data_IF_389577722133
#
_entry.id   IF_389577722133
#
_cell.length_a   1.000
_cell.length_b   1.000
_cell.length_c   1.000
_cell.angle_alpha   90.00
_cell.angle_beta   90.00
_cell.angle_gamma   90.00
#
_symmetry.space_group_name_H-M   'P 1'
#
loop_
_entity.id
_entity.type
_entity.pdbx_description
1 polymer ?
#
# COMPACT_ATOMS: atom_id res chain seq x y z
N UNK A 1 58.96 23.95 9.73
CA UNK A 1 57.58 23.76 10.85
C UNK A 1 56.93 24.48 11.35
N UNK A 2 55.19 23.74 11.29
CA UNK A 2 54.06 23.81 11.17
C UNK A 2 53.31 25.12 10.78
N UNK A 3 52.15 24.23 9.61
CA UNK A 3 50.91 23.22 9.94
C UNK A 3 49.86 24.92 10.81
N UNK A 4 49.10 24.72 10.21
CA UNK A 4 47.36 24.42 10.01
C UNK A 4 46.65 24.30 9.10
N UNK A 5 46.05 23.19 9.59
CA UNK A 5 44.88 22.16 8.75
C UNK A 5 43.43 22.95 8.90
N UNK A 6 42.64 23.21 7.45
CA UNK A 6 41.45 23.59 7.70
C UNK A 6 40.63 22.68 7.96
N UNK A 7 39.81 22.60 8.96
CA UNK A 7 39.21 21.54 8.97
C UNK A 7 37.17 21.42 8.35
N UNK A 8 37.26 19.92 7.51
CA UNK A 8 36.54 19.90 7.24
C UNK A 8 35.10 19.49 7.98
N UNK A 9 33.93 20.19 8.13
CA UNK A 9 32.73 20.09 8.84
C UNK A 9 32.19 18.46 8.62
N UNK A 10 32.09 17.12 9.32
CA UNK A 10 31.54 16.29 9.00
C UNK A 10 29.97 16.72 9.32
N UNK A 11 29.32 16.29 8.54
CA UNK A 11 28.13 16.16 7.92
C UNK A 11 27.35 14.91 8.99
N UNK A 12 27.05 15.45 10.09
CA UNK A 12 26.09 14.28 10.89
C UNK A 12 25.09 13.63 10.04
N UNK A 13 25.28 12.56 9.90
CA UNK A 13 24.16 11.54 9.32
C UNK A 13 22.91 10.98 10.17
N UNK A 14 21.68 11.92 9.68
CA UNK A 14 20.72 11.60 10.61
C UNK A 14 20.48 9.67 10.50
N UNK A 15 20.41 8.70 11.53
CA UNK A 15 20.80 7.61 11.65
C UNK A 15 19.27 7.54 11.77
N UNK A 16 18.33 7.00 10.36
CA UNK A 16 16.66 6.59 9.78
C UNK A 16 16.50 5.35 11.43
N UNK A 17 15.44 6.46 12.40
CA UNK A 17 15.26 5.69 13.67
C UNK A 17 14.50 4.21 12.86
N UNK A 18 15.38 3.49 13.63
CA UNK A 18 14.53 2.08 13.57
C UNK A 18 12.74 1.97 13.84
N UNK A 19 12.10 2.13 13.58
CA UNK A 19 10.47 2.34 13.55
C UNK A 19 10.34 0.53 14.20
N UNK A 20 9.79 1.22 15.50
CA UNK A 20 8.90 -0.09 16.57
C UNK A 20 7.77 -0.41 15.50
N UNK A 21 7.60 -1.54 15.36
CA UNK A 21 6.66 -1.92 14.47
C UNK A 21 4.98 -1.83 15.48
N UNK A 22 4.25 -1.90 14.73
CA UNK A 22 2.72 -1.68 15.22
C UNK A 22 2.24 -2.54 15.60
N UNK A 23 1.77 -3.30 16.87
CA UNK A 23 1.01 -4.01 17.14
C UNK A 23 -0.40 -4.24 16.28
N UNK A 24 -1.18 -5.71 16.34
CA UNK A 24 -2.20 -5.76 15.71
C UNK A 24 -3.41 -5.13 16.32
N UNK A 25 -3.41 -4.95 17.92
CA UNK A 25 -4.03 -4.85 18.86
C UNK A 25 -4.32 -2.49 18.26
N UNK A 26 -3.65 -2.55 18.35
CA UNK A 26 -3.35 -0.62 17.79
C UNK A 26 -2.88 -0.25 16.38
N UNK A 27 -3.81 -0.29 15.32
CA UNK A 27 -3.75 0.10 14.27
C UNK A 27 -3.78 1.69 14.08
N UNK A 28 -3.19 2.37 13.60
CA UNK A 28 -2.88 3.57 13.76
C UNK A 28 -4.44 4.47 13.11
N UNK A 29 -4.46 5.69 13.92
CA UNK A 29 -5.51 6.66 13.10
C UNK A 29 -7.38 5.87 13.16
N UNK A 30 -7.93 6.93 12.92
CA UNK A 30 -9.48 6.45 12.56
C UNK A 30 -9.94 5.31 11.78
N UNK A 31 -10.75 4.44 11.68
CA UNK A 31 -11.56 2.97 10.87
C UNK A 31 -11.26 4.11 9.36
N UNK A 32 -12.23 4.89 9.62
CA UNK A 32 -12.93 5.69 8.03
C UNK A 32 -11.60 6.24 7.60
N UNK A 33 -10.61 6.78 8.06
CA UNK A 33 -9.37 7.06 7.47
C UNK A 33 -8.41 6.22 7.06
N UNK A 34 -8.31 4.37 7.69
CA UNK A 34 -7.29 3.41 7.60
C UNK A 34 -7.59 3.37 5.24
N UNK A 35 -6.50 2.91 5.05
CA UNK A 35 -6.63 2.55 4.03
C UNK A 35 -5.27 1.31 3.98
N UNK A 36 -5.93 -0.09 3.48
CA UNK A 36 -4.93 -1.59 3.39
C UNK A 36 -4.19 -0.75 1.92
N UNK A 37 -2.84 -1.12 2.56
CA UNK A 37 -2.21 -1.58 0.91
C UNK A 37 -1.79 -2.55 1.16
N UNK A 38 -2.57 -3.23 -0.62
CA UNK A 38 -1.76 -4.71 -0.69
C UNK A 38 -1.13 -4.76 -2.00
N UNK A 39 -0.39 -6.17 -2.46
CA UNK A 39 0.67 -6.09 -3.57
C UNK A 39 1.62 -7.09 -3.43
N UNK A 40 2.67 -7.02 -3.87
CA UNK A 40 3.78 -7.90 -4.04
C UNK A 40 4.90 -7.47 -3.13
N UNK A 41 5.03 -8.14 -2.07
CA UNK A 41 6.26 -7.40 -1.60
C UNK A 41 7.57 -7.31 -1.62
N UNK A 42 8.00 -7.73 -2.98
CA UNK A 42 9.17 -7.67 -3.85
C UNK A 42 8.96 -6.23 -4.15
N UNK A 43 7.91 -5.53 -4.27
CA UNK A 43 7.77 -4.33 -4.94
C UNK A 43 7.13 -3.36 -3.88
N UNK A 44 8.07 -3.72 -2.51
CA UNK A 44 8.23 -2.36 -1.40
C UNK A 44 8.41 -1.45 -1.49
N UNK A 45 9.37 -0.67 -2.25
CA UNK A 45 9.71 0.73 -2.92
C UNK A 45 8.43 1.33 -2.93
N UNK A 46 7.49 0.45 -4.58
CA UNK A 46 5.73 1.13 -4.96
C UNK A 46 5.15 1.11 -4.01
N UNK A 47 5.11 0.33 -3.05
CA UNK A 47 4.10 0.27 -2.01
C UNK A 47 4.08 1.03 -1.41
N UNK A 48 5.33 1.67 -0.96
CA UNK A 48 5.60 3.01 0.11
C UNK A 48 5.06 4.57 -1.12
N UNK A 49 5.45 4.16 -2.20
CA UNK A 49 4.75 5.69 -2.65
C UNK A 49 3.09 5.28 -3.12
N UNK A 50 2.66 4.33 -3.20
CA UNK A 50 1.24 4.34 -2.70
C UNK A 50 0.84 4.65 -1.66
N UNK A 51 1.57 4.41 -0.32
CA UNK A 51 1.35 4.89 0.92
C UNK A 51 1.50 6.49 0.77
N UNK A 52 2.61 6.70 0.66
CA UNK A 52 2.70 8.25 0.39
C UNK A 52 1.50 8.81 -0.56
N UNK A 53 0.94 8.86 -1.57
CA UNK A 53 0.00 9.16 -1.94
C UNK A 53 -1.26 9.22 -1.06
N UNK A 54 -1.50 7.89 -0.39
CA UNK A 54 -2.54 7.95 0.66
C UNK A 54 -2.38 9.10 1.32
N UNK A 55 -1.16 8.90 2.02
CA UNK A 55 -0.98 10.36 3.04
C UNK A 55 -0.85 11.60 2.93
N UNK A 56 -1.05 11.68 1.45
CA UNK A 56 -1.14 13.35 0.71
C UNK A 56 -2.61 13.66 0.86
N UNK A 57 -3.57 12.63 0.72
CA UNK A 57 -4.81 13.06 0.40
C UNK A 57 -5.49 12.85 1.91
N UNK A 58 -4.67 12.67 3.07
CA UNK A 58 -5.03 12.98 4.34
C UNK A 58 -5.76 11.90 5.01
N UNK A 59 -5.27 10.40 4.22
CA UNK A 59 -5.77 9.20 4.39
C UNK A 59 -4.47 8.17 5.57
N UNK A 60 -4.48 7.25 5.59
CA UNK A 60 -3.63 6.50 6.96
C UNK A 60 -3.51 5.23 6.17
N UNK A 61 -2.29 4.85 5.46
CA UNK A 61 -2.23 3.91 4.82
C UNK A 61 -1.78 2.72 5.70
N UNK A 62 -1.78 1.48 5.45
CA UNK A 62 -1.67 0.15 6.57
C UNK A 62 -1.13 -0.77 5.35
N UNK A 63 0.00 -0.73 5.74
CA UNK A 63 1.12 -1.74 5.04
C UNK A 63 1.38 -3.05 5.88
N UNK A 64 0.87 -4.17 5.59
CA UNK A 64 1.55 -5.04 6.09
C UNK A 64 2.54 -5.45 6.71
N UNK A 65 3.86 -5.28 6.08
CA UNK A 65 5.09 -5.41 6.58
C UNK A 65 5.41 -4.38 7.48
N UNK A 66 4.96 -3.37 8.06
CA UNK A 66 4.99 -2.09 9.32
C UNK A 66 4.78 -3.11 10.76
N UNK A 67 3.96 -4.44 10.19
CA UNK A 67 3.22 -4.75 11.65
C UNK A 67 4.50 -5.66 12.50
N UNK A 68 4.46 -6.28 12.93
CA UNK A 68 5.21 -7.83 13.73
C UNK A 68 4.04 -8.68 13.04
N UNK A 69 3.77 -9.35 12.27
CA UNK A 69 3.33 -10.80 11.47
C UNK A 69 4.32 -11.79 12.31
N UNK A 70 4.05 -12.80 12.88
CA UNK A 70 4.52 -13.97 12.60
C UNK A 70 4.46 -14.95 11.79
N UNK A 71 5.85 -15.19 11.28
CA UNK A 71 5.78 -16.32 9.57
C UNK A 71 4.97 -17.48 9.96
N UNK A 72 4.41 -17.72 8.60
CA UNK A 72 3.48 -18.80 8.64
C UNK A 72 1.92 -18.13 8.94
N UNK A 73 1.60 -17.11 9.00
CA UNK A 73 0.20 -16.55 9.45
C UNK A 73 -0.25 -15.51 8.45
N UNK A 74 0.88 -14.78 7.61
CA UNK A 74 1.03 -13.71 7.03
C UNK A 74 -0.50 -13.41 6.20
N UNK A 75 -1.16 -14.47 5.81
CA UNK A 75 -2.30 -14.09 4.98
C UNK A 75 -3.53 -14.07 5.53
N UNK A 76 -3.55 -14.76 7.46
CA UNK A 76 -4.39 -14.17 8.22
C UNK A 76 -4.43 -12.82 8.70
N UNK A 77 -3.18 -12.21 9.24
CA UNK A 77 -2.84 -11.10 9.29
C UNK A 77 -3.04 -9.95 8.47
N UNK A 78 -2.72 -10.47 7.19
CA UNK A 78 -3.33 -9.79 6.05
C UNK A 78 -5.05 -9.23 6.36
N UNK A 79 -5.76 -10.49 6.03
CA UNK A 79 -6.69 -10.47 6.39
C UNK A 79 -7.39 -9.31 7.85
N UNK A 80 -7.02 -9.71 8.74
CA UNK A 80 -7.21 -8.93 10.08
C UNK A 80 -7.18 -7.64 9.86
N UNK A 81 -5.78 -7.15 9.18
CA UNK A 81 -5.50 -5.88 9.02
C UNK A 81 -6.36 -5.49 7.54
N UNK A 82 -6.82 -5.77 6.68
CA UNK A 82 -7.59 -5.33 5.78
C UNK A 82 -9.37 -5.36 6.38
N UNK A 83 -9.64 -6.12 7.00
CA UNK A 83 -11.00 -5.98 7.53
C UNK A 83 -11.46 -4.47 9.04
N UNK A 84 -9.65 -4.46 9.22
CA UNK A 84 -9.44 -3.21 10.19
C UNK A 84 -9.64 -1.73 9.45
N UNK A 85 -9.20 -1.83 7.98
CA UNK A 85 -9.26 -0.18 7.21
C UNK A 85 -11.20 -0.18 6.18
N UNK A 86 -11.03 1.20 5.86
CA UNK A 86 -12.31 1.32 5.71
C UNK A 86 -12.41 0.91 4.32
N UNK A 87 -11.01 1.20 3.53
CA UNK A 87 -10.54 1.32 2.24
C UNK A 87 -9.37 0.65 1.76
N UNK A 88 -9.09 0.07 0.56
CA UNK A 88 -8.30 -0.93 0.29
C UNK A 88 -7.75 -0.37 -0.88
N UNK A 89 -6.23 -0.38 -1.13
CA UNK A 89 -5.68 -0.05 -2.57
C UNK A 89 -5.13 -1.36 -2.77
N UNK A 90 -4.49 -1.82 -3.90
CA UNK A 90 -3.67 -2.67 -4.27
C UNK A 90 -3.51 -2.47 -5.95
N UNK A 91 -1.78 -3.00 -5.37
CA UNK A 91 -0.88 -2.82 -6.59
C UNK A 91 -0.81 -4.52 -7.22
N UNK A 92 -1.26 -4.71 -8.03
CA UNK A 92 -1.95 -5.56 -8.44
C UNK A 92 -0.71 -6.06 -9.86
N UNK A 93 0.39 -5.72 -10.50
CA UNK A 93 0.83 -5.80 -11.47
C UNK A 93 1.80 -7.52 -11.75
N UNK A 94 1.86 -8.16 -10.47
CA UNK A 94 2.06 -9.55 -10.12
C UNK A 94 1.16 -10.23 -9.58
N UNK A 95 1.13 -11.82 -10.01
CA UNK A 95 0.28 -12.80 -9.42
C UNK A 95 1.44 -13.18 -7.95
N UNK A 96 0.18 -12.21 -6.99
CA UNK A 96 1.01 -12.68 -5.47
C UNK A 96 -0.55 -12.86 -4.61
N UNK A 97 -0.38 -12.80 -3.37
CA UNK A 97 -1.66 -12.98 -2.49
C UNK A 97 -2.73 -11.84 -2.46
N UNK A 98 -2.63 -11.24 -2.70
CA UNK A 98 -3.67 -9.69 -3.28
C UNK A 98 -5.01 -10.14 -4.09
N UNK A 99 -4.65 -11.14 -4.85
CA UNK A 99 -6.03 -11.77 -5.44
C UNK A 99 -6.90 -12.49 -4.25
N UNK A 100 -5.91 -12.87 -2.90
CA UNK A 100 -7.20 -13.93 -2.00
C UNK A 100 -7.79 -12.39 -1.42
N UNK A 101 -6.90 -11.82 -1.24
CA UNK A 101 -7.12 -10.62 -0.68
C UNK A 101 -8.05 -9.54 -1.09
N UNK A 102 -8.14 -9.58 -2.30
CA UNK A 102 -9.52 -8.72 -3.53
C UNK A 102 -10.73 -9.49 -3.27
N UNK A 103 -10.76 -10.52 -3.28
CA UNK A 103 -11.83 -11.16 -2.70
C UNK A 103 -12.37 -10.68 -0.96
N UNK A 104 -11.56 -10.92 -0.77
CA UNK A 104 -12.03 -10.58 0.80
C UNK A 104 -12.77 -9.29 0.96
N UNK A 105 -11.94 -8.23 0.67
CA UNK A 105 -12.61 -7.06 0.12
C UNK A 105 -13.53 -6.70 -0.04
N UNK A 106 -14.12 -7.46 -1.09
CA UNK A 106 -15.37 -7.61 -2.30
C UNK A 106 -16.42 -8.03 -0.89
N UNK A 107 -16.20 -9.22 -0.52
CA UNK A 107 -16.98 -10.10 0.92
C UNK A 107 -17.22 -8.93 1.99
N UNK A 108 -16.09 -8.08 2.44
CA UNK A 108 -16.52 -7.04 3.62
C UNK A 108 -16.95 -5.77 2.68
N UNK A 109 -17.16 -5.81 1.47
CA UNK A 109 -18.03 -4.68 0.76
C UNK A 109 -17.34 -3.47 1.38
N UNK A 110 -15.92 -3.77 0.90
CA UNK A 110 -14.72 -2.23 1.22
C UNK A 110 -15.23 -1.50 -0.38
N UNK A 111 -14.72 -0.36 -0.27
CA UNK A 111 -14.49 0.06 -1.81
C UNK A 111 -13.14 -0.38 -1.86
N UNK A 112 -12.67 -0.62 -2.92
CA UNK A 112 -11.29 -0.98 -3.50
C UNK A 112 -10.59 -0.37 -4.74
N UNK A 113 -10.06 -0.69 -4.78
CA UNK A 113 -8.59 0.46 -6.02
C UNK A 113 -7.64 -0.78 -5.96
N UNK A 114 -7.72 -0.95 -7.53
CA UNK A 114 -6.69 -2.29 -7.80
C UNK A 114 -5.99 -1.35 -9.37
N UNK A 115 -4.45 -1.34 -8.81
CA UNK A 115 -3.65 -0.87 -10.05
C UNK A 115 -2.61 -1.79 -10.84
N UNK A 116 -2.41 -1.38 -11.92
CA UNK A 116 -1.50 -2.70 -12.41
C UNK A 116 -1.06 -1.94 -13.37
N UNK A 117 0.70 -1.83 -13.75
CA UNK A 117 1.68 -1.53 -14.28
C UNK A 117 1.24 -2.18 -15.94
N UNK A 118 1.20 -1.44 -17.02
CA UNK A 118 0.85 -1.04 -18.52
C UNK A 118 1.94 -2.10 -18.79
N UNK A 119 3.15 -1.62 -18.49
CA UNK A 119 4.81 -2.63 -18.49
C UNK A 119 4.69 -3.85 -18.30
N UNK A 120 3.85 -4.35 -17.88
CA UNK A 120 4.02 -5.91 -17.18
C UNK A 120 3.33 -6.36 -17.87
N UNK A 121 2.60 -6.48 -18.66
CA UNK A 121 1.44 -7.07 -19.48
C UNK A 121 0.34 -6.97 -19.63
N UNK A 122 -0.61 -8.07 -19.29
CA UNK A 122 -2.06 -7.77 -19.60
C UNK A 122 -2.67 -7.77 -18.39
N UNK A 123 -4.01 -7.37 -18.07
CA UNK A 123 -5.01 -6.81 -16.96
C UNK A 123 -4.41 -8.04 -16.33
N UNK A 124 -4.50 -8.16 -14.87
CA UNK A 124 -3.98 -8.96 -13.93
C UNK A 124 -5.44 -10.44 -13.77
N UNK A 125 -5.23 -11.05 -13.60
CA UNK A 125 -6.27 -12.14 -13.21
C UNK A 125 -7.10 -12.25 -12.28
N UNK A 126 -8.08 -11.26 -11.90
CA UNK A 126 -8.99 -11.01 -10.77
C UNK A 126 -10.31 -12.38 -10.95
N UNK A 127 -10.64 -12.84 -10.18
CA UNK A 127 -12.00 -13.88 -10.24
C UNK A 127 -12.96 -13.48 -10.84
N UNK A 128 -13.58 -14.46 -11.13
CA UNK A 128 -15.40 -14.24 -11.86
C UNK A 128 -16.03 -13.35 -10.81
N UNK A 129 -16.02 -13.38 -9.22
CA UNK A 129 -16.37 -13.13 -8.48
C UNK A 129 -16.56 -11.93 -8.66
N UNK A 130 -15.20 -11.17 -8.19
CA UNK A 130 -14.68 -9.58 -8.69
C UNK A 130 -15.19 -9.10 -9.88
N UNK A 131 -15.09 -9.67 -10.78
CA UNK A 131 -15.26 -8.88 -11.92
C UNK A 131 -16.78 -8.45 -12.59
N UNK A 132 -17.39 -9.43 -11.91
CA UNK A 132 -19.00 -9.12 -11.60
C UNK A 132 -19.53 -7.80 -11.15
N UNK A 133 -18.76 -7.62 -10.00
CA UNK A 133 -18.91 -6.10 -9.45
C UNK A 133 -18.67 -4.66 -10.56
N UNK A 134 -19.11 -4.03 -10.09
CA UNK A 134 -19.59 -2.88 -11.37
C UNK A 134 -18.50 -1.57 -10.22
N UNK A 135 -18.47 -1.87 -9.57
CA UNK A 135 -17.50 -0.83 -8.75
C UNK A 135 -16.36 -1.17 -8.90
N UNK A 136 -16.09 -2.02 -8.62
CA UNK A 136 -14.58 -2.86 -8.62
C UNK A 136 -14.14 -2.58 -10.01
N UNK A 137 -15.00 -2.83 -10.96
CA UNK A 137 -14.78 -2.90 -12.89
C UNK A 137 -14.35 -1.05 -13.01
N UNK A 138 -15.21 -0.15 -12.17
CA UNK A 138 -14.96 1.50 -12.12
C UNK A 138 -13.13 1.59 -11.82
N UNK A 139 -12.63 0.89 -10.34
CA UNK A 139 -11.79 0.85 -9.72
C UNK A 139 -10.17 0.23 -10.12
N UNK A 140 -10.80 -0.72 -11.25
CA UNK A 140 -9.38 -1.55 -12.05
C UNK A 140 -8.86 -0.65 -13.05
N UNK A 141 -7.75 0.14 -12.54
CA UNK A 141 -6.85 1.28 -13.11
C UNK A 141 -5.97 0.76 -13.97
N UNK A 142 -5.34 0.57 -14.79
CA UNK A 142 -3.90 0.76 -15.49
C UNK A 142 -3.23 1.93 -15.05
N UNK A 143 -1.46 1.78 -15.26
CA UNK A 143 -1.12 3.02 -15.03
C UNK A 143 0.22 2.82 -15.90
N UNK A 144 0.55 3.80 -16.40
CA UNK A 144 1.99 3.71 -16.85
C UNK A 144 3.35 4.43 -16.19
N UNK A 145 3.00 5.60 -15.66
CA UNK A 145 3.76 6.19 -15.25
C UNK A 145 3.55 6.05 -13.16
N UNK A 146 4.58 6.35 -12.76
CA UNK A 146 4.65 7.02 -11.75
C UNK A 146 3.20 8.18 -10.82
N UNK A 147 3.46 9.24 -11.66
CA UNK A 147 2.69 10.56 -11.39
C UNK A 147 0.79 9.97 -11.80
N UNK A 148 0.69 8.97 -13.08
CA UNK A 148 -0.40 7.75 -13.23
C UNK A 148 -1.12 7.32 -12.19
N UNK A 149 -0.15 6.86 -11.85
CA UNK A 149 -0.46 5.80 -10.42
C UNK A 149 -0.75 6.68 -9.13
N UNK A 150 -0.25 7.44 -9.18
CA UNK A 150 -0.88 8.96 -8.19
C UNK A 150 -1.87 9.65 -8.11
N UNK A 151 -2.02 9.70 -9.31
CA UNK A 151 -3.97 10.54 -9.78
C UNK A 151 -5.04 9.56 -9.91
N UNK A 152 -4.51 8.18 -9.90
CA UNK A 152 -5.66 7.45 -9.79
C UNK A 152 -6.00 7.24 -8.70
N UNK A 153 -4.69 7.52 -7.08
CA UNK A 153 -5.58 7.29 -5.60
C UNK A 153 -5.92 8.82 -5.69
N UNK A 154 -5.29 9.75 -6.26
CA UNK A 154 -6.27 11.07 -5.61
C UNK A 154 -7.64 11.04 -6.02
N UNK A 155 -7.73 10.36 -7.59
CA UNK A 155 -9.21 10.37 -7.56
C UNK A 155 -10.27 9.62 -7.07
N UNK A 156 -9.84 8.33 -6.35
CA UNK A 156 -10.47 7.41 -5.67
C UNK A 156 -10.44 7.58 -4.40
N UNK A 157 -9.80 8.64 -3.69
CA UNK A 157 -9.52 9.13 -2.40
C UNK A 157 -10.53 10.27 -2.43
N UNK A 158 -10.56 11.42 -3.08
CA UNK A 158 -11.17 12.63 -3.34
C UNK A 158 -12.22 13.15 -2.29
N UNK A 159 -13.27 12.29 -2.87
CA UNK A 159 -14.56 12.21 -2.28
C UNK A 159 -15.21 11.33 -1.46
N UNK A 160 -14.18 10.97 -0.62
CA UNK A 160 -14.08 9.94 0.60
C UNK A 160 -14.48 10.52 2.07
#
# INVERSE_FOLDING_TARGET
>A
MNSKGHYLAESQSVNPAVRTPYSLNSIPGAYERRVFVGGAYRYGALLKVIARAIEECGFIPILAFQFDIPRDTERHFCLRLLKKCKFTVFEASLDAGWMIELDWAHQYKKQALSLWDEMQGDEPRITSLVKSNETFRKNNKKYSTIRDLESHIYDFLRDK
#
